data_IF_890911088180
#
_entry.id   IF_890911088180
#
_cell.length_a   1.000
_cell.length_b   1.000
_cell.length_c   1.000
_cell.angle_alpha   90.00
_cell.angle_beta   90.00
_cell.angle_gamma   90.00
#
_symmetry.space_group_name_H-M   'P 1'
#
loop_
_entity.id
_entity.type
_entity.pdbx_description
1 polymer ?
#
# COMPACT_ATOMS: atom_id res chain seq x y z
N UNK A 1 -17.54 9.68 -12.24
CA UNK A 1 -16.39 9.14 -11.44
C UNK A 1 -16.46 9.23 -9.91
N UNK A 2 -16.50 8.23 -8.86
CA UNK A 2 -16.46 8.97 -7.39
C UNK A 2 -15.36 9.59 -7.29
N UNK A 3 -15.31 10.57 -6.11
CA UNK A 3 -14.21 11.22 -5.70
C UNK A 3 -13.27 10.09 -5.24
N UNK A 4 -12.07 10.13 -5.29
CA UNK A 4 -11.01 9.00 -5.02
C UNK A 4 -10.29 10.08 -3.90
N UNK A 5 -9.74 9.37 -2.58
CA UNK A 5 -9.17 9.97 -2.01
C UNK A 5 -7.68 9.10 -1.01
N UNK A 6 -6.54 9.24 -1.06
CA UNK A 6 -5.81 8.56 -0.30
C UNK A 6 -6.21 8.67 1.78
N UNK A 7 -6.52 7.20 2.16
CA UNK A 7 -6.34 7.06 3.35
C UNK A 7 -5.21 6.42 3.58
N UNK A 8 -4.70 6.78 5.14
CA UNK A 8 -3.96 6.08 5.71
C UNK A 8 -4.67 4.90 6.69
N UNK A 9 -4.52 3.53 6.58
CA UNK A 9 -5.12 2.49 7.46
C UNK A 9 -4.59 1.84 8.13
N UNK A 10 -4.55 2.12 9.54
CA UNK A 10 -4.21 1.35 10.62
C UNK A 10 -4.55 -0.13 10.53
N UNK A 11 -3.68 -1.32 10.67
CA UNK A 11 -4.39 -2.19 10.42
C UNK A 11 -4.52 -2.87 12.32
N UNK A 12 -4.44 -4.42 12.65
CA UNK A 12 -4.30 -4.51 14.02
C UNK A 12 -3.12 -4.89 14.37
N UNK A 13 -2.76 -3.98 15.24
CA UNK A 13 -1.41 -3.53 16.18
C UNK A 13 -1.38 -4.32 16.90
N UNK A 14 -2.26 -5.16 17.28
CA UNK A 14 -1.88 -6.36 18.84
C UNK A 14 -0.66 -7.41 18.22
N UNK A 15 -0.09 -7.56 19.04
CA UNK A 15 0.83 -8.72 19.44
C UNK A 15 2.37 -7.90 19.17
N UNK A 16 3.22 -8.89 18.93
CA UNK A 16 4.71 -8.25 18.49
C UNK A 16 5.07 -7.87 16.82
N UNK A 17 6.16 -6.89 16.78
CA UNK A 17 6.67 -6.54 15.27
C UNK A 17 6.19 -7.54 14.16
N UNK A 18 6.34 -8.39 14.22
CA UNK A 18 5.99 -9.21 13.13
C UNK A 18 4.63 -9.78 12.82
N UNK A 19 3.75 -9.74 13.91
CA UNK A 19 2.52 -9.99 13.86
C UNK A 19 1.46 -8.64 13.29
N UNK A 20 2.05 -7.64 13.69
CA UNK A 20 2.10 -6.04 13.19
C UNK A 20 2.11 -6.02 11.83
N UNK A 21 2.83 -6.55 11.42
CA UNK A 21 3.56 -6.91 9.83
C UNK A 21 2.81 -8.02 8.94
N UNK A 22 2.24 -9.28 10.05
CA UNK A 22 1.46 -10.50 9.00
C UNK A 22 0.13 -9.60 8.98
N UNK A 23 -0.57 -8.53 10.08
CA UNK A 23 -1.66 -8.38 10.10
C UNK A 23 -1.74 -7.55 8.88
N UNK A 24 -1.18 -6.61 8.82
CA UNK A 24 -1.49 -5.59 7.74
C UNK A 24 -0.98 -6.15 6.05
N UNK A 25 0.18 -6.82 6.03
CA UNK A 25 -0.18 -8.24 5.16
C UNK A 25 -1.18 -8.36 4.83
N UNK A 26 -2.04 -9.39 5.32
CA UNK A 26 -3.48 -10.15 5.53
C UNK A 26 -4.43 -8.77 4.78
N UNK A 27 -4.69 -7.87 5.52
CA UNK A 27 -5.03 -6.28 5.47
C UNK A 27 -5.09 -6.00 3.85
N UNK A 28 -4.21 -5.76 3.69
CA UNK A 28 -3.90 -5.27 2.17
C UNK A 28 -4.13 -6.52 1.45
N UNK A 29 -3.75 -7.31 1.26
CA UNK A 29 -4.33 -8.72 0.00
C UNK A 29 -5.98 -8.60 0.44
N UNK A 30 -6.61 -8.54 1.82
CA UNK A 30 -7.80 -8.69 1.49
C UNK A 30 -8.20 -7.28 1.04
N UNK A 31 -7.94 -6.28 0.83
CA UNK A 31 -8.68 -4.87 0.52
C UNK A 31 -8.26 -5.21 -1.08
N UNK A 32 -7.28 -5.78 -1.51
CA UNK A 32 -6.67 -6.08 -3.19
C UNK A 32 -7.87 -6.98 -3.99
N UNK A 33 -8.33 -8.34 -2.75
CA UNK A 33 -8.88 -9.05 -3.40
C UNK A 33 -10.75 -8.59 -3.47
N UNK A 34 -10.72 -7.67 -2.40
CA UNK A 34 -11.75 -7.29 -2.22
C UNK A 34 -12.32 -5.78 -3.44
N UNK A 35 -11.41 -5.29 -3.94
CA UNK A 35 -11.30 -4.31 -5.24
C UNK A 35 -11.27 -5.20 -6.15
N UNK A 36 -10.63 -6.21 -6.55
CA UNK A 36 -10.73 -7.22 -7.83
C UNK A 36 -12.63 -7.91 -7.57
N UNK A 37 -13.07 -8.12 -6.90
CA UNK A 37 -14.34 -8.75 -6.65
C UNK A 37 -15.72 -7.71 -7.22
N UNK A 38 -14.94 -6.31 -7.20
CA UNK A 38 -16.63 -5.55 -6.71
C UNK A 38 -15.79 -4.61 -8.49
N UNK A 39 -14.56 -4.61 -9.32
CA UNK A 39 -14.27 -4.04 -9.85
C UNK A 39 -14.24 -2.44 -9.87
N UNK A 40 -13.67 -2.30 -8.55
CA UNK A 40 -13.35 -0.93 -7.66
C UNK A 40 -12.08 -0.28 -8.42
N UNK A 41 -11.85 1.28 -8.74
CA UNK A 41 -10.42 1.46 -9.03
C UNK A 41 -9.75 1.96 -7.48
N UNK A 42 -8.92 1.59 -7.30
CA UNK A 42 -8.18 1.26 -5.86
C UNK A 42 -6.79 0.92 -6.47
N UNK A 43 -5.89 1.81 -5.80
CA UNK A 43 -4.39 2.22 -6.22
C UNK A 43 -3.83 2.06 -4.34
N UNK A 44 -3.02 1.25 -4.67
CA UNK A 44 -1.89 1.31 -3.13
C UNK A 44 -1.07 2.34 -3.27
N UNK A 45 -0.71 3.16 -2.36
CA UNK A 45 0.43 4.11 -2.06
C UNK A 45 1.72 3.48 -1.46
N UNK A 46 2.81 4.08 -1.84
CA UNK A 46 3.96 4.28 -0.64
C UNK A 46 4.52 5.85 -0.16
N UNK A 47 4.95 6.15 0.48
CA UNK A 47 5.01 7.28 1.41
C UNK A 47 6.40 7.63 0.18
N UNK A 48 6.90 9.08 -0.39
CA UNK A 48 7.66 9.03 -1.09
C UNK A 48 8.93 10.21 0.08
N UNK A 49 8.87 10.18 0.90
CA UNK A 49 9.97 10.10 1.95
C UNK A 49 10.04 8.51 2.74
N UNK A 50 11.04 8.67 3.52
CA UNK A 50 11.05 7.32 4.34
C UNK A 50 10.33 7.40 5.89
N UNK A 51 9.00 7.59 5.88
CA UNK A 51 8.02 7.62 7.16
C UNK A 51 8.86 6.64 8.27
N UNK A 52 9.43 6.45 8.83
CA UNK A 52 9.49 4.88 9.27
C UNK A 52 8.39 3.73 9.86
N UNK A 53 8.30 3.05 8.66
CA UNK A 53 7.96 1.39 9.69
C UNK A 53 6.77 1.44 10.20
N UNK A 54 5.72 2.76 10.04
CA UNK A 54 4.22 2.46 10.86
C UNK A 54 3.85 1.37 9.80
N UNK A 55 2.76 0.42 10.60
CA UNK A 55 2.62 -0.17 10.09
C UNK A 55 1.49 -0.53 9.48
N UNK A 56 1.19 0.48 8.52
CA UNK A 56 -0.21 0.97 8.05
C UNK A 56 -0.38 0.83 6.05
N UNK A 57 -1.32 1.12 5.53
CA UNK A 57 -1.31 0.85 4.38
C UNK A 57 -2.01 2.57 4.22
N UNK A 58 -0.98 3.11 2.54
CA UNK A 58 -1.63 3.89 2.01
C UNK A 58 -2.82 3.63 0.75
N UNK A 59 -4.18 3.17 0.99
CA UNK A 59 -4.97 3.19 0.01
C UNK A 59 -5.59 4.36 -0.63
N UNK A 60 -5.30 4.92 -2.06
CA UNK A 60 -6.50 5.67 -3.09
C UNK A 60 -7.49 5.03 -3.40
N UNK A 61 -8.92 5.42 -2.55
CA UNK A 61 -10.12 4.51 -3.21
C UNK A 61 -11.44 5.85 -2.71
N UNK A 62 -12.73 5.27 -3.00
CA UNK A 62 -13.50 6.19 -2.61
C UNK A 62 -13.94 5.99 -1.65
N UNK A 63 -15.00 6.85 -0.71
CA UNK A 63 -15.94 6.94 0.23
C UNK A 63 -16.34 5.47 0.43
N UNK A 64 -17.30 4.73 -0.48
CA UNK A 64 -18.47 3.84 -0.62
C UNK A 64 -17.73 2.65 -0.41
N UNK A 65 -16.01 2.46 -1.23
CA UNK A 65 -14.85 1.52 -0.97
C UNK A 65 -14.13 1.37 0.44
N UNK A 66 -13.80 2.23 0.88
CA UNK A 66 -13.16 2.43 2.09
C UNK A 66 -14.30 1.98 3.32
N UNK A 67 -15.92 2.44 3.39
CA UNK A 67 -16.88 1.76 4.18
C UNK A 67 -16.74 -0.10 4.21
N UNK A 68 -16.38 -0.38 2.89
CA UNK A 68 -16.48 -1.58 2.99
C UNK A 68 -15.15 -2.03 3.62
N UNK A 69 -13.74 -1.38 2.88
CA UNK A 69 -12.56 -1.99 4.30
C UNK A 69 -12.87 -1.97 5.81
N UNK A 70 -13.73 -0.91 6.07
CA UNK A 70 -13.85 -0.85 7.76
C UNK A 70 -14.33 -2.26 8.13
N UNK A 71 -14.70 -2.66 7.12
CA UNK A 71 -15.86 -4.47 7.69
C UNK A 71 -14.57 -5.49 7.10
N UNK A 72 -13.31 -5.53 6.98
CA UNK A 72 -12.33 -6.80 6.55
C UNK A 72 -11.59 -6.87 8.01
N UNK A 73 -11.42 -8.34 8.43
CA UNK A 73 -10.81 -8.47 9.13
C UNK A 73 -9.24 -8.27 9.34
N UNK A 74 -8.63 -7.49 10.69
CA UNK A 74 -7.45 -6.67 11.07
C UNK A 74 -7.50 -5.04 10.72
N UNK A 75 -8.53 -4.65 10.01
CA UNK A 75 -9.00 -3.27 10.16
C UNK A 75 -9.12 -3.02 11.25
N UNK A 76 -8.03 -1.57 11.94
CA UNK A 76 -8.41 -0.84 12.96
C UNK A 76 -9.30 0.39 13.13
N UNK A 77 -8.16 1.18 11.93
CA UNK A 77 -8.92 2.92 11.95
C UNK A 77 -8.48 2.94 10.49
N UNK A 78 -8.40 4.15 9.99
CA UNK A 78 -8.74 4.92 8.37
C UNK A 78 -8.21 6.47 9.29
N UNK A 79 -7.35 7.27 8.82
CA UNK A 79 -6.95 8.53 8.25
C UNK A 79 -7.15 9.12 7.16
N UNK A 80 -7.10 10.04 7.01
CA UNK A 80 -7.16 11.38 5.76
C UNK A 80 -5.65 11.41 5.37
N UNK A 81 -5.09 11.63 4.52
CA UNK A 81 -3.80 11.98 4.56
C UNK A 81 -3.34 13.13 5.19
N UNK A 82 -2.98 13.72 5.71
CA UNK A 82 -1.81 14.85 5.81
C UNK A 82 -1.51 15.50 5.33
N UNK A 83 -1.71 16.94 4.62
CA UNK A 83 -1.86 17.75 3.86
C UNK A 83 -0.03 18.06 3.47
N UNK A 84 0.81 17.49 4.14
CA UNK A 84 2.38 17.32 4.45
C UNK A 84 3.03 16.47 3.64
N UNK A 85 1.98 14.99 3.59
CA UNK A 85 2.70 13.75 3.78
C UNK A 85 2.52 13.43 1.99
N UNK A 86 3.72 13.61 1.13
CA UNK A 86 3.99 13.12 0.09
C UNK A 86 3.82 11.62 0.09
N UNK A 87 2.63 11.56 -1.09
CA UNK A 87 2.90 9.58 -1.22
C UNK A 87 2.58 9.11 -2.91
N UNK A 88 3.34 8.17 -3.20
CA UNK A 88 2.76 8.20 -4.69
C UNK A 88 2.66 6.39 -4.97
N UNK A 89 1.63 6.54 -6.07
CA UNK A 89 1.19 5.03 -6.53
C UNK A 89 2.07 4.30 -7.00
N UNK A 90 1.98 3.37 -5.55
CA UNK A 90 3.04 1.84 -5.81
C UNK A 90 2.48 0.92 -6.47
N UNK A 91 3.06 0.34 -8.01
CA UNK A 91 2.47 -1.01 -8.78
C UNK A 91 3.39 -2.14 -7.61
N UNK A 92 4.28 -1.73 -7.42
CA UNK A 92 4.58 -3.15 -6.61
C UNK A 92 3.64 -3.50 -5.39
N UNK A 93 3.52 -2.65 -4.60
CA UNK A 93 2.15 -2.63 -3.72
C UNK A 93 1.47 -3.49 -4.26
N UNK A 94 0.88 -2.75 -4.77
CA UNK A 94 -0.31 -3.33 -5.82
C UNK A 94 -0.49 -4.87 -6.06
N UNK A 95 0.17 -5.29 -6.49
CA UNK A 95 1.23 -6.67 -7.27
C UNK A 95 1.19 -7.52 -6.24
N UNK A 96 1.96 -6.57 -5.11
CA UNK A 96 2.61 -7.28 -4.11
C UNK A 96 1.30 -8.23 -3.58
N UNK A 97 0.37 -7.21 -2.97
CA UNK A 97 -1.12 -7.37 -2.00
C UNK A 97 -1.61 -8.30 -2.75
N UNK A 98 -1.96 -8.20 -4.57
CA UNK A 98 -2.56 -8.77 -5.46
C UNK A 98 -2.29 -10.36 -6.10
N UNK A 99 -1.19 -11.06 -5.09
CA UNK A 99 -0.57 -11.68 -5.49
C UNK A 99 0.18 -11.87 -7.07
N UNK A 100 -0.49 -11.03 -7.81
CA UNK A 100 0.23 -11.08 -9.44
C UNK A 100 1.48 -10.81 -9.39
N UNK A 101 2.54 -10.57 -10.25
CA UNK A 101 3.86 -10.61 -10.52
C UNK A 101 4.17 -8.92 -10.99
N UNK A 102 4.37 -8.42 -9.82
CA UNK A 102 4.79 -6.65 -10.27
C UNK A 102 5.34 -6.74 -11.95
N UNK A 103 4.99 -5.55 -12.24
CA UNK A 103 5.73 -5.39 -13.04
C UNK A 103 7.19 -4.78 -12.62
N UNK A 104 8.21 -5.23 -13.43
CA UNK A 104 9.66 -5.75 -13.08
C UNK A 104 9.96 -3.80 -12.56
N UNK A 105 9.81 -3.61 -11.38
CA UNK A 105 10.80 -1.98 -10.81
C UNK A 105 11.76 -2.19 -12.01
N UNK A 106 11.10 -0.88 -12.73
CA UNK A 106 12.65 -0.14 -13.55
C UNK A 106 13.53 -0.07 -12.40
N UNK A 107 14.36 -0.73 -11.85
CA UNK A 107 15.89 -0.20 -11.59
C UNK A 107 16.16 0.13 -12.34
N UNK A 108 17.13 1.19 -12.80
CA UNK A 108 18.05 1.49 -13.74
C UNK A 108 18.97 0.98 -12.97
N UNK A 109 19.69 -0.44 -13.87
CA UNK A 109 20.62 -0.86 -13.22
C UNK A 109 21.46 0.11 -12.93
N UNK A 110 22.52 -0.46 -11.83
CA UNK A 110 23.46 0.33 -10.86
C UNK A 110 24.98 0.91 -12.26
N UNK A 111 24.85 1.97 -12.79
CA UNK A 111 25.99 2.00 -13.56
C UNK A 111 27.33 1.40 -13.65
N UNK A 112 27.78 0.47 -14.00
CA UNK A 112 28.89 -0.02 -13.84
C UNK A 112 30.30 0.63 -13.28
N UNK A 113 30.71 1.06 -12.17
CA UNK A 113 31.83 2.05 -11.62
C UNK A 113 32.73 1.82 -13.70
N UNK A 114 33.29 2.73 -14.07
CA UNK A 114 34.46 2.89 -15.05
C UNK A 114 35.61 2.27 -14.30
N UNK A 115 35.82 1.06 -15.37
CA UNK A 115 36.90 0.07 -15.39
C UNK A 115 38.31 1.53 -15.72
N UNK A 116 38.95 1.93 -14.60
CA UNK A 116 40.45 2.49 -14.78
C UNK A 116 41.15 1.27 -15.72
N UNK A 117 41.62 1.74 -16.79
CA UNK A 117 42.28 0.91 -17.33
C UNK A 117 43.91 0.85 -17.14
N UNK A 118 44.45 -0.36 -16.84
CA UNK A 118 45.80 -0.86 -16.63
C UNK A 118 46.15 -0.76 -18.55
#
# INVERSE_FOLDING_TARGET
MAKTHVHIIEADLKGNVYEVMENREKLGRAVATLAQEQGADVHFHDFKEPLAGAPVLLVECSEDFLKKIEKLDGFKKSYDLWEDVETERSPRLAAHFSGSTAPAASRAAPKKPPRFGM
#
